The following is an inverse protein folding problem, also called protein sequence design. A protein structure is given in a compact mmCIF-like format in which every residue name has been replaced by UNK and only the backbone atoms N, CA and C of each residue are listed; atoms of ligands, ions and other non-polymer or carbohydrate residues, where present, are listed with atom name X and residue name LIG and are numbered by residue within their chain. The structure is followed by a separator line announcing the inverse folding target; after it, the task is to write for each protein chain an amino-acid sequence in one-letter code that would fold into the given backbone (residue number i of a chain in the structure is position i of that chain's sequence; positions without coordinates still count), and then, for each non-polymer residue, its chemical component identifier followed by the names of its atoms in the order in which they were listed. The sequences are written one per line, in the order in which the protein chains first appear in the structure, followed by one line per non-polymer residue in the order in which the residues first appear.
data_IF_859322902174
#
_entry.id   IF_859322902174
#
_cell.length_a   1.000
_cell.length_b   1.000
_cell.length_c   1.000
_cell.angle_alpha   90.00
_cell.angle_beta   90.00
_cell.angle_gamma   90.00
#
_symmetry.space_group_name_H-M   'P 1'
#
loop_
_entity.id
_entity.type
_entity.pdbx_description
1 polymer ?
#
# COMPACT_ATOMS: atom_id res chain seq x y z
N UNK A 1 -25.77 15.48 -30.76
CA UNK A 1 -24.29 15.48 -30.62
C UNK A 1 -23.61 14.15 -31.43
N UNK A 2 -22.78 15.18 -31.85
CA UNK A 2 -21.60 14.25 -32.51
C UNK A 2 -21.14 13.77 -31.32
N UNK A 3 -20.44 12.38 -32.59
CA UNK A 3 -19.35 10.91 -32.14
C UNK A 3 -18.46 11.79 -30.97
N UNK A 4 -18.00 12.71 -31.44
CA UNK A 4 -16.31 13.42 -31.07
C UNK A 4 -17.17 13.91 -30.06
N UNK A 5 -18.54 15.03 -29.91
CA UNK A 5 -19.21 15.15 -28.51
C UNK A 5 -19.10 14.82 -27.72
N UNK A 6 -19.40 13.49 -27.85
CA UNK A 6 -19.94 12.84 -26.81
C UNK A 6 -19.02 12.01 -26.07
N UNK A 7 -17.72 11.84 -27.24
CA UNK A 7 -16.56 11.05 -26.67
C UNK A 7 -16.05 11.95 -25.56
N UNK A 8 -15.81 13.19 -25.67
CA UNK A 8 -14.98 14.52 -25.31
C UNK A 8 -15.87 14.27 -23.89
N UNK A 9 -17.24 14.27 -23.83
CA UNK A 9 -17.72 14.40 -22.45
C UNK A 9 -17.65 13.77 -21.69
N UNK A 10 -17.80 11.92 -22.14
CA UNK A 10 -17.25 10.78 -21.50
C UNK A 10 -16.27 10.36 -21.11
N UNK A 11 -14.60 11.16 -21.65
CA UNK A 11 -13.10 11.71 -21.33
C UNK A 11 -13.23 12.35 -20.61
N UNK A 12 -13.90 13.52 -20.37
CA UNK A 12 -14.56 14.63 -19.02
C UNK A 12 -14.88 14.05 -17.84
N UNK A 13 -15.42 13.20 -17.99
CA UNK A 13 -16.48 12.70 -16.67
C UNK A 13 -15.82 11.17 -16.17
N UNK A 14 -14.76 10.70 -16.99
CA UNK A 14 -13.93 9.64 -16.72
C UNK A 14 -12.80 10.37 -15.69
N UNK A 15 -12.19 11.55 -16.39
CA UNK A 15 -11.11 12.55 -15.88
C UNK A 15 -11.59 13.19 -14.47
N UNK A 16 -12.66 13.65 -14.14
CA UNK A 16 -13.09 14.01 -13.15
C UNK A 16 -13.47 12.90 -12.19
N UNK A 17 -14.11 11.58 -12.44
CA UNK A 17 -14.19 10.54 -11.43
C UNK A 17 -12.91 10.35 -10.97
N UNK A 18 -11.88 10.07 -11.80
CA UNK A 18 -10.33 9.70 -11.57
C UNK A 18 -9.67 10.46 -10.78
N UNK A 19 -9.88 11.91 -10.68
CA UNK A 19 -9.38 12.91 -10.14
C UNK A 19 -10.05 13.49 -8.40
N UNK A 20 -11.51 13.47 -8.55
CA UNK A 20 -12.32 13.57 -7.26
C UNK A 20 -12.43 12.60 -6.66
N UNK A 21 -12.70 11.08 -7.13
CA UNK A 21 -12.94 9.95 -6.34
C UNK A 21 -11.50 9.67 -5.23
N UNK A 22 -10.44 9.63 -5.72
CA UNK A 22 -9.18 9.71 -4.55
C UNK A 22 -9.42 10.90 -3.75
N UNK A 23 -9.63 12.03 -4.33
CA UNK A 23 -10.03 13.38 -3.10
C UNK A 23 -10.83 13.13 -1.89
N UNK A 24 -12.08 12.45 -2.47
CA UNK A 24 -13.08 12.36 -1.53
C UNK A 24 -12.57 10.85 -1.22
N UNK A 25 -12.14 10.23 -1.07
CA UNK A 25 -11.89 9.07 -0.24
C UNK A 25 -11.06 9.36 0.43
N UNK A 26 -9.99 10.09 0.32
CA UNK A 26 -9.16 10.61 1.10
C UNK A 26 -9.75 11.54 2.51
N UNK A 27 -10.36 12.18 1.95
CA UNK A 27 -11.80 13.04 3.25
C UNK A 27 -12.07 12.08 4.18
N UNK A 28 -12.77 11.23 3.14
CA UNK A 28 -13.51 9.87 4.03
C UNK A 28 -12.26 9.48 5.14
N UNK A 29 -11.42 9.05 5.41
CA UNK A 29 -10.02 8.68 5.84
C UNK A 29 -9.98 7.46 5.02
N UNK A 30 -10.41 7.06 4.10
CA UNK A 30 -9.68 5.61 3.34
C UNK A 30 -9.03 6.36 2.61
N UNK A 31 -7.70 5.21 3.15
CA UNK A 31 -6.17 5.56 2.12
C UNK A 31 -5.08 4.84 3.24
N UNK A 32 -4.24 4.94 2.68
CA UNK A 32 -3.05 4.29 3.09
C UNK A 32 -2.81 5.55 4.40
N UNK A 33 -1.97 4.65 5.43
CA UNK A 33 -1.77 5.39 6.49
C UNK A 33 -0.21 5.22 6.92
N UNK A 34 0.51 5.59 7.55
CA UNK A 34 2.33 5.37 8.23
C UNK A 34 1.96 4.92 9.47
N UNK A 35 2.85 4.32 9.85
CA UNK A 35 3.35 3.73 10.85
C UNK A 35 5.00 3.66 10.84
N UNK A 36 5.70 4.29 11.81
CA UNK A 36 7.18 4.54 11.68
C UNK A 36 7.42 2.65 12.24
N UNK A 37 8.49 2.36 12.08
CA UNK A 37 8.81 0.96 12.45
C UNK A 37 10.84 1.04 12.56
N UNK A 38 11.14 0.42 13.40
CA UNK A 38 12.37 0.27 13.67
C UNK A 38 12.88 -0.83 13.93
N UNK A 39 14.21 -1.31 13.46
CA UNK A 39 14.74 -2.47 13.71
C UNK A 39 15.81 -2.14 14.90
N UNK A 40 15.05 -3.13 15.95
CA UNK A 40 16.07 -3.27 17.10
C UNK A 40 17.15 -3.40 17.11
N UNK A 41 17.88 -4.25 16.15
CA UNK A 41 19.20 -4.78 16.29
C UNK A 41 19.99 -4.14 15.25
N UNK A 42 19.77 -3.27 14.35
CA UNK A 42 20.47 -2.53 13.47
C UNK A 42 20.37 -0.87 13.91
N UNK A 43 19.12 -0.78 14.37
CA UNK A 43 18.70 0.66 14.66
C UNK A 43 18.05 1.65 13.47
N UNK A 44 18.14 0.66 12.16
CA UNK A 44 17.23 1.60 11.48
C UNK A 44 15.97 1.39 11.49
N UNK A 45 15.78 2.72 10.98
CA UNK A 45 13.77 3.29 10.72
C UNK A 45 13.72 3.08 9.35
N UNK A 46 12.58 2.55 9.10
CA UNK A 46 11.50 2.24 8.06
C UNK A 46 9.79 3.02 8.35
N UNK A 47 9.50 3.44 7.42
CA UNK A 47 8.38 3.58 7.29
C UNK A 47 7.30 2.20 6.53
N UNK A 48 6.49 2.01 7.11
CA UNK A 48 5.41 0.91 7.02
C UNK A 48 3.81 1.71 6.65
N UNK A 49 3.11 0.94 6.01
CA UNK A 49 1.87 1.48 5.79
C UNK A 49 0.95 0.46 5.88
N UNK A 50 -0.57 0.94 6.17
CA UNK A 50 -1.36 0.15 6.43
C UNK A 50 -2.58 0.89 5.52
N UNK A 51 -3.84 0.39 5.29
CA UNK A 51 -4.53 0.73 4.58
C UNK A 51 -4.60 0.40 3.06
N UNK A 52 -5.81 1.41 2.06
CA UNK A 52 -5.66 1.47 1.02
C UNK A 52 -4.63 1.90 0.28
N UNK A 53 -3.91 1.33 -0.42
CA UNK A 53 -2.68 1.56 -1.44
C UNK A 53 -2.97 2.57 -3.08
N UNK A 54 -3.30 3.98 -3.10
CA UNK A 54 -3.57 4.55 -3.95
C UNK A 54 -2.51 4.96 -4.62
N UNK A 55 -1.39 4.77 -4.13
CA UNK A 55 0.18 4.82 -4.92
C UNK A 55 -0.04 3.47 -5.84
N UNK A 56 -0.23 2.11 -5.44
CA UNK A 56 -0.27 1.18 -6.02
C UNK A 56 -1.29 0.80 -7.05
N UNK A 57 -2.59 1.48 -6.96
CA UNK A 57 -3.63 1.48 -7.96
C UNK A 57 -3.57 2.45 -9.01
N UNK A 58 -2.91 3.23 -8.75
CA UNK A 58 -2.37 4.71 -10.00
C UNK A 58 -1.15 3.93 -10.81
N UNK A 59 0.30 3.36 -9.97
CA UNK A 59 1.45 3.16 -10.92
C UNK A 59 1.59 1.26 -10.55
N UNK A 60 0.82 1.06 -9.83
CA UNK A 60 1.06 -0.80 -10.01
C UNK A 60 2.75 -1.31 -9.32
N UNK A 61 2.84 -2.23 -10.53
CA UNK A 61 4.26 -2.93 -10.28
C UNK A 61 4.99 -1.65 -9.82
N UNK A 62 5.71 -0.77 -10.39
CA UNK A 62 6.83 0.70 -9.69
C UNK A 62 6.63 0.82 -8.85
N UNK A 63 5.08 0.65 -7.83
CA UNK A 63 5.55 1.18 -6.47
C UNK A 63 6.71 0.35 -6.19
N UNK A 64 6.58 -1.13 -5.80
CA UNK A 64 7.36 -2.73 -5.40
C UNK A 64 8.62 -2.56 -5.88
N UNK A 65 9.39 -1.85 -7.12
CA UNK A 65 10.22 -0.81 -7.97
C UNK A 65 11.26 -0.30 -7.03
N UNK A 66 10.47 1.03 -6.82
CA UNK A 66 10.71 2.09 -6.17
C UNK A 66 11.15 1.89 -4.78
N UNK A 67 10.51 1.13 -4.34
CA UNK A 67 10.64 0.67 -2.39
C UNK A 67 11.63 -0.53 -2.52
N UNK A 68 12.38 -0.95 -3.61
CA UNK A 68 13.58 -1.34 -3.88
C UNK A 68 13.44 -3.41 -3.78
N UNK A 69 12.01 -3.64 -4.04
CA UNK A 69 11.68 -5.13 -4.23
C UNK A 69 11.25 -5.28 -5.64
N UNK A 70 12.43 -5.69 -6.26
CA UNK A 70 12.70 -5.84 -7.45
C UNK A 70 12.18 -7.21 -7.92
N UNK A 71 12.26 -8.04 -6.83
CA UNK A 71 11.54 -9.31 -7.11
C UNK A 71 9.88 -9.82 -7.25
N UNK A 72 9.31 -8.69 -6.37
CA UNK A 72 7.65 -8.23 -5.82
C UNK A 72 7.26 -7.46 -7.35
N UNK A 73 8.46 -6.78 -7.61
CA UNK A 73 7.87 -6.22 -8.44
C UNK A 73 8.31 -6.77 -10.14
N UNK A 74 9.07 -7.35 -10.43
CA UNK A 74 9.09 -8.39 -11.82
C UNK A 74 7.40 -9.05 -11.59
N UNK A 75 6.75 -9.52 -10.52
CA UNK A 75 5.91 -10.71 -10.42
C UNK A 75 4.61 -10.09 -10.77
N UNK A 76 4.61 -9.13 -10.05
CA UNK A 76 3.38 -7.89 -10.24
C UNK A 76 3.36 -7.44 -11.51
N UNK A 77 4.33 -7.15 -12.48
CA UNK A 77 4.45 -6.77 -13.76
C UNK A 77 3.50 -7.82 -15.04
N UNK A 78 4.28 -9.20 -14.44
CA UNK A 78 3.62 -10.45 -14.93
C UNK A 78 2.23 -10.75 -15.01
N UNK A 79 1.87 -10.58 -13.43
CA UNK A 79 0.36 -10.65 -13.18
C UNK A 79 -0.42 -10.01 -14.04
N UNK A 80 0.65 -8.64 -13.80
CA UNK A 80 -0.80 -7.26 -14.18
C UNK A 80 -0.85 -7.61 -16.00
N UNK A 81 0.13 -7.97 -16.32
CA UNK A 81 0.29 -8.29 -18.09
C UNK A 81 -0.93 -9.21 -18.09
N UNK A 82 -0.71 -10.74 -17.52
CA UNK A 82 -1.21 -11.80 -17.49
C UNK A 82 -3.15 -11.52 -17.59
N UNK A 83 -3.50 -10.76 -16.35
CA UNK A 83 -4.74 -9.90 -16.35
C UNK A 83 -5.31 -9.34 -16.45
N UNK A 84 -4.61 -7.99 -17.34
CA UNK A 84 -4.66 -7.21 -18.23
C UNK A 84 -5.13 -5.65 -17.44
N UNK A 85 -4.27 -5.50 -15.90
CA UNK A 85 -4.01 -5.05 -14.97
C UNK A 85 -5.38 -5.24 -13.93
N UNK A 86 -6.31 -6.34 -14.30
CA UNK A 86 -7.24 -6.37 -12.96
C UNK A 86 -6.37 -6.93 -11.37
N UNK A 87 -5.44 -7.15 -11.74
CA UNK A 87 -4.52 -7.70 -10.49
C UNK A 87 -3.96 -6.82 -9.57
N UNK A 88 -4.03 -5.34 -10.45
CA UNK A 88 -3.35 -4.05 -9.87
C UNK A 88 -4.51 -3.69 -8.95
N UNK A 89 -5.69 -3.55 -9.56
CA UNK A 89 -6.96 -3.28 -8.37
C UNK A 89 -6.72 -4.25 -7.65
N UNK A 90 -7.14 -4.82 -7.39
CA UNK A 90 -6.76 -6.28 -6.15
C UNK A 90 -5.71 -6.24 -5.20
N UNK A 91 -4.50 -6.34 -5.74
CA UNK A 91 -3.25 -5.83 -5.06
C UNK A 91 -3.44 -4.86 -4.44
N UNK A 92 -3.86 -3.41 -4.54
CA UNK A 92 -3.83 -2.13 -4.33
C UNK A 92 -5.00 -2.21 -3.00
N UNK A 93 -5.18 -3.09 -2.45
CA UNK A 93 -6.42 -3.58 -1.28
C UNK A 93 -4.92 -4.41 -0.49
N UNK A 94 -4.12 -4.63 -0.32
CA UNK A 94 -3.36 -5.45 0.11
C UNK A 94 -2.06 -5.02 0.28
N UNK A 95 -1.62 -4.45 -0.92
CA UNK A 95 -0.20 -4.09 -1.04
C UNK A 95 0.54 -3.38 -0.04
N UNK A 96 0.00 -2.39 1.11
CA UNK A 96 0.46 -1.95 2.19
C UNK A 96 0.38 -2.97 3.41
N UNK A 97 -0.48 -4.11 3.35
CA UNK A 97 -0.42 -5.28 4.32
C UNK A 97 0.79 -5.51 4.18
N UNK A 98 1.11 -6.44 2.91
CA UNK A 98 1.93 -7.49 2.47
C UNK A 98 3.25 -6.41 2.68
N UNK A 99 3.51 -5.24 2.49
CA UNK A 99 4.64 -4.46 2.60
C UNK A 99 5.67 -4.51 3.81
N UNK A 100 4.26 -3.64 4.57
CA UNK A 100 4.35 -4.15 6.05
C UNK A 100 4.63 -5.35 6.92
N UNK A 101 3.88 -6.02 6.50
CA UNK A 101 4.47 -7.46 6.50
C UNK A 101 5.89 -8.11 6.56
N UNK A 102 6.55 -7.60 5.53
CA UNK A 102 7.67 -7.82 4.91
C UNK A 102 8.62 -7.62 5.61
N UNK A 103 8.55 -6.20 6.07
CA UNK A 103 8.86 -5.47 7.12
C UNK A 103 9.14 -6.12 8.30
N UNK A 104 7.95 -6.62 9.12
CA UNK A 104 7.86 -7.96 10.43
C UNK A 104 9.06 -8.68 10.24
N UNK A 105 8.56 -9.41 9.18
CA UNK A 105 9.51 -10.57 8.83
C UNK A 105 11.22 -10.38 8.49
N UNK A 106 11.65 -8.86 8.25
CA UNK A 106 13.08 -8.45 8.28
C UNK A 106 13.13 -7.60 9.87
N UNK A 107 12.58 -8.39 10.74
CA UNK A 107 13.08 -7.95 11.93
C UNK A 107 12.97 -6.24 12.56
N UNK A 108 12.05 -5.81 11.69
CA UNK A 108 11.33 -4.21 12.26
C UNK A 108 10.60 -4.55 12.96
N UNK A 109 9.85 -3.91 13.79
CA UNK A 109 8.90 -3.15 15.10
C UNK A 109 8.55 -1.93 14.59
N UNK A 110 7.04 -2.16 15.29
CA UNK A 110 6.58 -0.77 15.39
C UNK A 110 6.80 0.32 16.43
N UNK A 111 7.37 1.75 16.01
CA UNK A 111 8.06 2.55 16.74
C UNK A 111 7.68 3.69 16.28
N UNK A 112 6.27 3.72 16.26
CA UNK A 112 5.06 4.32 16.77
C UNK A 112 4.00 5.13 17.73
N UNK A 113 3.49 6.24 18.30
CA UNK A 113 2.30 6.05 18.99
C UNK A 113 1.71 4.98 19.15
N UNK A 114 1.39 4.62 20.66
CA UNK A 114 0.71 3.22 21.28
C UNK A 114 -0.75 3.42 19.87
N UNK A 115 -1.79 4.44 19.82
CA UNK A 115 -2.51 4.29 19.00
C UNK A 115 -2.41 4.24 17.75
N UNK A 116 -1.47 4.72 17.08
CA UNK A 116 -0.79 3.98 15.61
C UNK A 116 -0.62 2.62 15.27
N UNK A 117 0.28 2.11 16.42
CA UNK A 117 0.82 0.89 16.37
C UNK A 117 -0.44 0.06 16.14
N UNK A 118 -1.38 0.65 17.41
CA UNK A 118 -2.35 -0.51 17.43
C UNK A 118 -3.65 -0.79 16.37
N UNK A 119 -3.88 0.48 15.58
CA UNK A 119 -4.25 0.65 14.60
C UNK A 119 -3.61 -0.22 13.25
N UNK A 120 -2.49 -0.20 13.12
CA UNK A 120 -1.37 -0.73 12.33
C UNK A 120 -1.69 -2.28 12.62
N UNK A 121 -1.01 -2.52 13.75
CA UNK A 121 -1.21 -3.79 14.00
C UNK A 121 -2.40 -5.28 13.81
N UNK A 122 -3.74 -4.86 14.04
CA UNK A 122 -5.08 -5.01 13.97
C UNK A 122 -4.90 -4.86 12.19
N UNK A 123 -4.51 -3.67 11.54
CA UNK A 123 -4.92 -4.32 10.05
C UNK A 123 -3.66 -4.96 8.98
N UNK A 124 -2.51 -5.48 10.11
CA UNK A 124 -2.17 -6.20 9.42
C UNK A 124 -2.37 -7.78 10.23
N UNK A 125 -2.52 -7.60 11.40
CA UNK A 125 -3.48 -9.30 12.27
C UNK A 125 -2.11 -9.63 12.78
N UNK A 126 -1.22 -8.86 13.46
CA UNK A 126 -0.77 -8.84 14.29
C UNK A 126 -1.18 -8.96 15.82
N UNK A 127 -0.63 -9.82 16.89
CA UNK A 127 -1.15 -9.24 18.31
C UNK A 127 0.76 -8.36 18.83
N UNK A 128 0.68 -7.33 19.34
CA UNK A 128 1.53 -6.23 19.51
C UNK A 128 2.44 -7.03 20.93
N UNK A 129 1.63 -7.56 21.40
CA UNK A 129 2.48 -8.18 22.35
C UNK A 129 3.63 -9.24 22.56
N UNK A 130 2.93 -10.03 21.53
CA UNK A 130 3.90 -10.65 20.98
C UNK A 130 4.98 -10.40 20.17
N UNK A 131 4.75 -9.55 19.24
CA UNK A 131 5.49 -8.67 18.74
C UNK A 131 6.59 -7.65 19.81
N UNK A 132 6.29 -7.18 19.94
CA UNK A 132 7.37 -6.81 21.58
C UNK A 132 8.13 -7.44 22.07
N UNK A 133 7.74 -8.93 22.07
CA UNK A 133 8.69 -10.26 23.05
C UNK A 133 9.46 -11.19 21.69
N UNK A 134 9.44 -10.77 20.82
CA UNK A 134 10.00 -11.83 19.44
C UNK A 134 11.19 -11.11 19.54
N UNK A 135 12.81 -11.56 19.80
CA UNK A 135 13.91 -11.09 19.43
C UNK A 135 13.69 -10.66 18.16
N UNK A 136 14.60 -10.04 17.37
CA UNK A 136 14.58 -10.29 15.81
C UNK A 136 15.03 -11.08 15.38
N UNK A 137 14.73 -11.97 14.54
CA UNK A 137 15.06 -13.36 13.95
C UNK A 137 16.53 -12.55 13.39
N UNK A 138 17.63 -13.33 13.86
CA UNK A 138 19.11 -12.94 13.32
C UNK A 138 19.42 -13.56 11.41
#
# INVERSE_FOLDING_TARGET
MDEDAASAIVGIIVLLVLVALPIILKVCGIGAKRVTMKNPTTGQIKTGFFGFSWTYFFFGWWVPLLRGELGVAALHLLFSIVTLGIWQIIVSFMYNRQYTSRLIEAGYRFFDSPEVNQKAAEYIGVDLDVHRQQPAVR
#
